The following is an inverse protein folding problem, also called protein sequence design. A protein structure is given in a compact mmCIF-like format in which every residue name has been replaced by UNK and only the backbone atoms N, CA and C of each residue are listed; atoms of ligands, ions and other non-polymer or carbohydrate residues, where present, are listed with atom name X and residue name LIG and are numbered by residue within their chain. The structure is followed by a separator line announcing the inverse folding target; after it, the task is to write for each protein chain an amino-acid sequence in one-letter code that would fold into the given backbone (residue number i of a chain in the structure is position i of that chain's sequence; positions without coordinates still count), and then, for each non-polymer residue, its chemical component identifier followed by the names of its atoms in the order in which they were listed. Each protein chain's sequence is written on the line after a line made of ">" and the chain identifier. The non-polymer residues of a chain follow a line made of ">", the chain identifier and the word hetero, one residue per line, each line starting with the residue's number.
data_IF_107546232506
#
_entry.id   IF_107546232506
#
_cell.length_a   1.000
_cell.length_b   1.000
_cell.length_c   1.000
_cell.angle_alpha   90.00
_cell.angle_beta   90.00
_cell.angle_gamma   90.00
#
_symmetry.space_group_name_H-M   'P 1'
#
loop_
_entity.id
_entity.type
_entity.pdbx_description
1 polymer ?
#
# COMPACT_ATOMS: atom_id res chain seq x y z
N UNK A 1 13.95 9.08 -6.33
CA UNK A 1 12.11 9.37 -6.86
C UNK A 1 11.70 10.23 -6.60
N UNK A 2 10.48 10.90 -7.39
CA UNK A 2 10.06 11.80 -7.38
C UNK A 2 8.54 11.23 -6.66
N UNK A 3 8.18 12.28 -4.97
CA UNK A 3 6.73 12.09 -4.78
C UNK A 3 6.00 11.78 -5.86
N UNK A 4 5.24 10.88 -6.20
CA UNK A 4 3.91 11.38 -7.06
C UNK A 4 2.78 10.53 -7.10
N UNK A 5 1.41 11.57 -6.52
CA UNK A 5 0.68 10.91 -6.19
C UNK A 5 0.15 9.47 -6.91
N UNK A 6 0.58 9.15 -8.35
CA UNK A 6 -0.11 8.09 -9.14
C UNK A 6 0.98 6.91 -8.24
N UNK A 7 2.14 7.10 -8.20
CA UNK A 7 2.92 6.14 -7.83
C UNK A 7 2.42 5.49 -6.24
N UNK A 8 1.99 6.63 -5.50
CA UNK A 8 1.19 6.28 -4.31
C UNK A 8 0.14 5.44 -4.31
N UNK A 9 -0.41 5.39 -5.60
CA UNK A 9 -2.18 4.71 -5.44
C UNK A 9 -1.91 3.86 -6.00
N UNK A 10 -0.44 3.42 -7.11
CA UNK A 10 -0.70 2.29 -7.65
C UNK A 10 0.04 1.47 -6.68
N UNK A 11 0.68 1.36 -5.77
CA UNK A 11 1.31 0.89 -4.54
C UNK A 11 0.41 0.15 -3.94
N UNK A 12 -0.66 1.65 -3.11
CA UNK A 12 -1.85 0.90 -2.44
C UNK A 12 -2.98 0.33 -3.44
N UNK A 13 -2.94 0.62 -4.38
CA UNK A 13 -3.81 -0.76 -5.10
C UNK A 13 -3.30 -2.05 -5.49
N UNK A 14 -2.22 -2.43 -5.62
CA UNK A 14 -1.28 -3.43 -5.28
C UNK A 14 -1.17 -3.96 -4.26
N UNK A 15 -1.00 -3.41 -3.00
CA UNK A 15 -1.36 -3.72 -1.60
C UNK A 15 -2.53 -4.60 -1.27
N UNK A 16 -3.76 -3.52 -1.58
CA UNK A 16 -5.19 -4.13 -1.68
C UNK A 16 -5.18 -5.57 -2.45
N UNK A 17 -4.57 -5.31 -3.56
CA UNK A 17 -5.03 -6.93 -4.95
C UNK A 17 -4.32 -8.22 -3.35
N UNK A 18 -3.07 -7.70 -3.03
CA UNK A 18 -2.44 -8.97 -2.36
C UNK A 18 -2.91 -9.48 -0.98
N UNK A 19 -3.57 -8.40 -0.66
CA UNK A 19 -4.57 -8.70 0.60
C UNK A 19 -5.82 -9.54 0.40
N UNK A 20 -6.69 -9.23 -0.54
CA UNK A 20 -8.08 -9.76 -1.52
C UNK A 20 -7.46 -11.28 -1.65
N UNK A 21 -5.91 -11.65 -2.39
CA UNK A 21 -5.45 -12.71 -2.79
C UNK A 21 -4.81 -13.41 -1.38
N UNK A 22 -4.63 -12.71 -0.30
CA UNK A 22 -4.70 -13.48 0.99
C UNK A 22 -5.42 -14.20 1.37
N UNK A 23 -6.63 -13.38 1.98
CA UNK A 23 -7.66 -13.38 2.11
C UNK A 23 -8.56 -14.77 1.50
N UNK A 24 -8.73 -14.70 0.31
CA UNK A 24 -8.94 -15.85 -0.14
C UNK A 24 -8.19 -17.40 -0.27
N UNK A 25 -6.81 -16.91 -0.19
CA UNK A 25 -5.83 -18.44 0.05
C UNK A 25 -6.27 -18.83 1.43
N UNK A 26 -6.45 -17.87 2.38
CA UNK A 26 -6.54 -18.12 3.79
C UNK A 26 -7.86 -18.80 3.57
N UNK A 27 -8.87 -18.94 3.21
CA UNK A 27 -10.16 -19.69 3.25
C UNK A 27 -9.69 -21.15 2.41
N UNK A 28 -8.40 -21.37 1.91
CA UNK A 28 -8.21 -22.43 1.35
C UNK A 28 -6.96 -23.53 1.44
N UNK A 29 -6.09 -22.72 2.21
CA UNK A 29 -4.63 -23.24 2.40
C UNK A 29 -3.98 -21.97 3.46
N UNK A 30 -4.46 -22.08 4.89
CA UNK A 30 -4.06 -21.11 6.23
C UNK A 30 -2.34 -21.09 5.88
N UNK A 31 -1.69 -22.29 5.49
CA UNK A 31 -0.29 -22.24 5.85
C UNK A 31 0.68 -21.45 4.90
N UNK A 32 0.20 -20.65 3.57
CA UNK A 32 0.26 -20.09 2.38
C UNK A 32 -0.18 -17.98 2.64
N UNK A 33 -1.36 -18.47 3.72
CA UNK A 33 -1.97 -17.01 3.70
C UNK A 33 -1.33 -16.19 4.70
N UNK A 34 -0.96 -16.79 5.79
CA UNK A 34 -0.24 -15.65 6.76
C UNK A 34 0.74 -15.01 5.92
N UNK A 35 1.69 -15.24 5.31
CA UNK A 35 2.82 -14.56 4.60
C UNK A 35 2.44 -13.59 3.37
N UNK A 36 1.24 -13.99 2.65
CA UNK A 36 1.08 -13.24 1.77
C UNK A 36 0.12 -12.27 2.05
N UNK A 37 -0.53 -12.02 3.68
CA UNK A 37 -1.50 -11.04 4.29
C UNK A 37 -0.40 -10.24 5.05
N UNK A 38 0.59 -10.83 5.81
CA UNK A 38 1.63 -10.14 6.12
C UNK A 38 2.27 -9.10 4.59
N UNK A 39 2.48 -9.91 3.53
CA UNK A 39 3.33 -9.11 2.82
C UNK A 39 2.30 -7.84 2.05
N UNK A 40 0.97 -8.03 1.85
CA UNK A 40 0.02 -6.70 1.75
C UNK A 40 0.02 -5.97 3.00
N UNK A 41 -0.47 -6.05 3.91
CA UNK A 41 -0.12 -5.50 4.45
C UNK A 41 1.40 -4.26 4.79
N UNK A 42 2.52 -5.08 4.56
CA UNK A 42 3.80 -4.18 5.13
C UNK A 42 3.66 -3.21 3.16
N UNK A 43 3.34 -3.97 2.12
CA UNK A 43 2.55 -3.21 0.79
C UNK A 43 1.89 -1.70 0.99
N UNK A 44 0.94 -2.00 2.06
CA UNK A 44 -0.25 -1.11 2.18
C UNK A 44 0.51 -0.08 3.55
N UNK A 45 1.45 -0.54 4.11
CA UNK A 45 1.66 0.42 5.00
C UNK A 45 2.98 1.21 4.58
N UNK A 46 3.94 0.81 3.49
CA UNK A 46 4.93 1.89 2.53
C UNK A 46 4.28 2.40 1.67
N UNK A 47 3.09 2.18 1.46
CA UNK A 47 1.86 3.08 0.44
C UNK A 47 1.54 4.48 1.29
N UNK A 48 0.65 4.27 2.34
CA UNK A 48 0.28 4.99 3.30
C UNK A 48 1.51 5.85 3.46
N UNK A 49 2.67 5.86 4.29
CA UNK A 49 3.16 6.86 4.24
C UNK A 49 4.34 7.64 3.20
N UNK A 50 4.31 7.03 1.76
CA UNK A 50 4.25 7.91 0.68
C UNK A 50 2.97 8.81 0.00
N UNK A 51 2.24 8.65 0.31
CA UNK A 51 0.73 9.60 0.33
C UNK A 51 0.84 10.60 0.89
N UNK A 52 1.38 10.21 2.48
CA UNK A 52 1.34 10.93 3.33
C UNK A 52 2.94 12.27 3.46
N UNK A 53 3.55 12.03 3.18
CA UNK A 53 4.43 12.70 2.59
C UNK A 53 4.00 13.21 1.64
N UNK A 54 4.15 12.53 -0.16
CA UNK A 54 3.40 13.77 -1.03
C UNK A 54 2.09 14.37 -0.48
N UNK A 55 1.15 13.88 0.10
CA UNK A 55 -0.04 15.39 0.72
C UNK A 55 0.99 16.52 1.73
N UNK A 56 1.82 16.05 2.71
CA UNK A 56 2.30 17.00 3.18
C UNK A 56 3.26 17.96 2.16
N UNK A 57 3.81 17.43 1.24
CA UNK A 57 5.09 18.45 0.26
C UNK A 57 3.84 18.89 -0.28
N UNK A 58 2.47 18.99 -0.88
CA UNK A 58 1.87 19.09 -2.02
C UNK A 58 0.98 20.33 -0.61
N UNK A 59 0.91 20.57 0.62
CA UNK A 59 0.53 21.25 1.20
C UNK A 59 1.46 22.71 1.31
N UNK A 60 2.54 22.00 1.62
CA UNK A 60 3.74 22.68 2.13
C UNK A 60 3.79 24.10 0.43
N UNK A 61 3.48 23.54 -0.64
CA UNK A 61 3.46 24.30 -1.55
C UNK A 61 2.58 25.09 -2.27
N UNK A 62 0.97 24.71 -1.40
CA UNK A 62 0.05 25.86 -1.69
C UNK A 62 -0.03 27.04 -0.22
N UNK A 63 0.55 26.78 0.59
CA UNK A 63 0.85 27.82 1.56
C UNK A 63 1.97 28.76 1.17
N UNK A 64 3.12 28.31 0.24
CA UNK A 64 4.16 29.62 -0.27
C UNK A 64 3.58 29.95 -1.12
#
# INVERSE_FOLDING_TARGET
>A
MKLSLRNAVLILLAGMIVLATGSFLNSSKTQFSDPVILTGLAIEFVGTIWLVLYLNQRRKRHKA
#
